data_IF_321947023592
#
_entry.id   IF_321947023592
#
_cell.length_a   1.000
_cell.length_b   1.000
_cell.length_c   1.000
_cell.angle_alpha   90.00
_cell.angle_beta   90.00
_cell.angle_gamma   90.00
#
_symmetry.space_group_name_H-M   'P 1'
#
loop_
_entity.id
_entity.type
_entity.pdbx_description
1 polymer ?
#
# COMPACT_ATOMS: atom_id res chain seq x y z
N UNK A 1 -16.52 1.51 -8.53
CA UNK A 1 -15.16 1.43 -9.05
C UNK A 1 -14.82 2.54 -8.21
N UNK A 2 -13.38 1.93 -6.96
CA UNK A 2 -12.76 2.44 -6.28
C UNK A 2 -10.93 2.82 -6.52
N UNK A 3 -10.38 3.55 -6.48
CA UNK A 3 -9.27 3.43 -7.24
C UNK A 3 -8.02 4.05 -5.40
N UNK A 4 -6.77 3.32 -5.21
CA UNK A 4 -6.59 4.18 -4.28
C UNK A 4 -4.59 4.57 -4.85
N UNK A 5 -3.88 5.20 -4.26
CA UNK A 5 -2.75 5.51 -4.82
C UNK A 5 -2.45 5.94 -3.40
N UNK A 6 -0.95 5.09 -2.96
CA UNK A 6 -0.54 4.90 -1.13
C UNK A 6 1.08 5.26 -1.65
N UNK A 7 1.80 6.68 -1.43
CA UNK A 7 3.03 6.60 -1.54
C UNK A 7 3.57 6.11 -0.01
N UNK A 8 3.81 4.70 0.04
CA UNK A 8 4.43 4.05 1.36
C UNK A 8 5.68 4.52 1.83
N UNK A 9 6.49 5.52 1.28
CA UNK A 9 8.00 5.55 2.00
C UNK A 9 8.65 4.46 2.48
N UNK A 10 8.55 3.33 1.69
CA UNK A 10 9.10 1.90 1.95
C UNK A 10 8.23 1.30 2.26
N UNK A 11 7.93 -0.01 1.55
CA UNK A 11 6.88 -0.87 1.29
C UNK A 11 6.35 -2.25 2.87
N UNK A 12 8.10 -2.59 2.86
CA UNK A 12 8.36 -3.43 4.19
C UNK A 12 8.36 -2.72 5.47
N UNK A 13 8.59 -1.06 5.67
CA UNK A 13 8.51 -0.66 6.36
C UNK A 13 6.70 -0.65 6.92
N UNK A 14 6.06 0.00 5.94
CA UNK A 14 4.43 0.05 6.37
C UNK A 14 4.02 -1.25 6.36
N UNK A 15 4.39 -2.33 5.75
CA UNK A 15 3.54 -3.70 6.21
C UNK A 15 3.03 -4.12 7.51
N UNK A 16 4.10 -3.86 8.52
CA UNK A 16 3.62 -3.84 10.18
C UNK A 16 3.18 -2.98 10.32
N UNK A 17 2.47 -1.51 9.81
CA UNK A 17 1.59 -0.49 10.13
C UNK A 17 0.43 -0.56 9.93
N UNK A 18 -0.14 -1.55 9.67
CA UNK A 18 -1.96 -1.91 8.96
C UNK A 18 -1.81 -1.51 7.70
N UNK A 19 -1.16 -2.01 7.04
CA UNK A 19 -1.28 -1.56 5.44
C UNK A 19 -1.92 -2.79 4.68
N UNK A 20 -1.81 -4.18 5.27
CA UNK A 20 -2.45 -5.12 5.00
C UNK A 20 -4.05 -5.24 5.52
N UNK A 21 -4.07 -4.81 6.73
CA UNK A 21 -5.39 -4.48 6.95
C UNK A 21 -5.93 -3.72 6.61
N UNK A 22 -5.94 -2.42 6.42
CA UNK A 22 -6.13 -1.58 4.73
C UNK A 22 -6.52 -2.01 3.93
N UNK A 23 -5.22 -2.65 3.46
CA UNK A 23 -5.88 -2.74 1.77
C UNK A 23 -6.83 -4.44 1.87
N UNK A 24 -7.08 -4.85 2.65
CA UNK A 24 -8.25 -6.31 2.37
C UNK A 24 -9.79 -5.30 3.16
N UNK A 25 -9.51 -4.39 4.16
CA UNK A 25 -10.45 -3.64 4.23
C UNK A 25 -10.85 -2.42 3.37
N UNK A 26 -10.13 -2.08 2.27
CA UNK A 26 -10.75 -0.75 1.45
C UNK A 26 -11.30 -1.18 0.55
N UNK A 27 -11.34 -2.40 -0.65
CA UNK A 27 -12.62 -2.42 -1.42
C UNK A 27 -12.48 -1.66 -2.47
N UNK A 28 -10.56 -1.54 -2.47
CA UNK A 28 -10.43 -0.54 -3.73
C UNK A 28 -10.31 -2.23 -5.19
N UNK A 29 -10.65 -1.74 -6.26
CA UNK A 29 -10.67 -2.52 -7.17
C UNK A 29 -9.14 -2.36 -8.26
N UNK A 30 -8.41 -1.24 -8.11
CA UNK A 30 -7.15 -0.93 -8.28
C UNK A 30 -6.60 -0.43 -6.92
N UNK A 31 -4.99 -0.63 -6.71
CA UNK A 31 -4.11 -0.02 -5.70
C UNK A 31 -3.39 0.55 -6.34
N UNK A 32 -2.53 1.23 -6.47
CA UNK A 32 -1.38 2.25 -6.92
C UNK A 32 -0.36 2.19 -5.70
N UNK A 33 1.09 1.90 -5.86
CA UNK A 33 2.00 2.02 -4.45
C UNK A 33 3.25 2.78 -5.02
N UNK A 34 3.73 4.04 -4.42
CA UNK A 34 4.96 4.47 -5.00
C UNK A 34 5.55 4.81 -3.89
N UNK A 35 6.64 4.75 -3.78
CA UNK A 35 8.08 4.70 -2.96
C UNK A 35 8.09 3.43 -2.37
N UNK A 36 8.12 2.63 -3.42
CA UNK A 36 8.05 0.90 -2.63
C UNK A 36 9.48 1.00 -1.59
N UNK A 37 10.78 1.80 -2.10
CA UNK A 37 11.96 1.31 -1.26
C UNK A 37 12.85 0.04 -1.10
N UNK A 38 11.89 -0.68 -2.36
CA UNK A 38 12.78 -2.24 -2.40
C UNK A 38 13.96 -1.78 -3.40
N UNK A 39 14.80 -2.00 -2.58
CA UNK A 39 16.38 -2.00 -3.75
C UNK A 39 17.08 -3.39 -2.78
N UNK A 40 18.30 -3.98 -3.58
CA UNK A 40 18.53 -5.12 -2.83
C UNK A 40 20.21 -4.30 -2.68
#
# INVERSE_FOLDING_TARGET
MKLISWNVNGLRACMGKGFVDFFTASGADVFCIQETKMRR
#
